data_IF_186670214505
#
_entry.id   IF_186670214505
#
_cell.length_a   1.000
_cell.length_b   1.000
_cell.length_c   1.000
_cell.angle_alpha   90.00
_cell.angle_beta   90.00
_cell.angle_gamma   90.00
#
_symmetry.space_group_name_H-M   'P 1'
#
loop_
_entity.id
_entity.type
_entity.pdbx_description
1 polymer ?
#
# COMPACT_ATOMS: atom_id res chain seq x y z
N UNK A 1 17.95 -37.59 -9.68
CA UNK A 1 16.56 -36.36 -9.87
C UNK A 1 15.61 -37.42 -9.84
N UNK A 2 14.49 -36.45 -8.79
CA UNK A 2 12.68 -37.07 -8.78
C UNK A 2 12.74 -35.68 -9.98
N UNK A 3 11.90 -35.85 -11.00
CA UNK A 3 11.15 -35.29 -11.88
C UNK A 3 9.43 -35.17 -10.92
N UNK A 4 9.62 -34.31 -10.72
CA UNK A 4 8.20 -33.58 -9.83
C UNK A 4 7.00 -33.05 -10.60
N UNK A 5 5.87 -33.52 -10.46
CA UNK A 5 5.08 -33.31 -11.69
C UNK A 5 4.68 -31.53 -11.52
N UNK A 6 5.20 -31.05 -12.93
CA UNK A 6 4.40 -29.31 -12.65
C UNK A 6 3.47 -29.52 -12.99
N UNK A 7 2.48 -29.16 -11.73
CA UNK A 7 0.77 -28.12 -11.63
C UNK A 7 0.85 -27.50 -13.20
N UNK A 8 0.24 -27.66 -13.83
CA UNK A 8 -0.21 -27.25 -15.46
C UNK A 8 -1.44 -26.28 -15.19
N UNK A 9 -0.80 -24.83 -15.22
CA UNK A 9 -2.15 -23.77 -15.24
C UNK A 9 -2.61 -24.00 -16.85
N UNK A 10 -3.82 -23.92 -17.04
CA UNK A 10 -4.55 -23.67 -17.78
C UNK A 10 -3.79 -23.25 -19.14
N UNK A 11 -3.52 -23.72 -20.41
CA UNK A 11 -2.92 -23.32 -21.60
C UNK A 11 -2.64 -21.78 -22.06
N UNK A 12 -3.98 -21.29 -22.05
CA UNK A 12 -3.96 -19.90 -22.15
C UNK A 12 -3.84 -18.96 -21.18
N UNK A 13 -4.00 -19.26 -19.67
CA UNK A 13 -3.93 -18.25 -19.02
C UNK A 13 -2.28 -18.24 -18.70
N UNK A 14 -1.57 -19.32 -19.11
CA UNK A 14 -0.16 -19.61 -19.18
C UNK A 14 0.40 -18.74 -20.60
N UNK A 15 -0.27 -18.62 -21.67
CA UNK A 15 0.38 -17.87 -22.44
C UNK A 15 0.13 -16.52 -22.33
N UNK A 16 -1.16 -15.64 -22.08
CA UNK A 16 -1.40 -14.59 -21.67
C UNK A 16 -0.55 -13.91 -20.59
N UNK A 17 -0.30 -15.24 -19.50
CA UNK A 17 1.09 -14.55 -18.22
C UNK A 17 2.26 -14.57 -19.03
N UNK A 18 2.55 -15.35 -19.55
CA UNK A 18 3.51 -15.47 -20.93
C UNK A 18 4.11 -14.16 -21.73
N UNK A 19 2.93 -13.41 -21.97
CA UNK A 19 3.12 -12.57 -23.44
C UNK A 19 3.12 -11.60 -22.65
N UNK A 20 2.22 -11.23 -21.61
CA UNK A 20 2.17 -9.99 -20.59
C UNK A 20 3.29 -9.55 -19.77
N UNK A 21 3.89 -10.68 -18.79
CA UNK A 21 4.80 -11.07 -17.95
C UNK A 21 5.71 -11.82 -18.13
N UNK A 22 6.55 -11.52 -18.38
CA UNK A 22 8.06 -12.33 -18.85
C UNK A 22 8.05 -12.71 -16.99
N UNK A 23 7.25 -14.38 -16.88
CA UNK A 23 7.68 -14.70 -15.88
C UNK A 23 7.99 -16.59 -16.28
N UNK A 24 8.85 -16.64 -15.62
CA UNK A 24 9.41 -18.06 -15.71
C UNK A 24 8.58 -19.03 -15.43
N UNK A 25 9.41 -20.23 -16.02
CA UNK A 25 8.43 -21.37 -15.96
C UNK A 25 8.05 -21.88 -14.32
N UNK A 26 9.47 -21.69 -13.95
CA UNK A 26 9.61 -21.86 -12.18
C UNK A 26 8.86 -21.08 -11.46
N UNK A 27 8.09 -19.63 -11.44
CA UNK A 27 7.82 -18.57 -10.96
C UNK A 27 6.45 -18.03 -10.81
N UNK A 28 5.91 -18.96 -11.98
CA UNK A 28 4.57 -18.68 -12.36
C UNK A 28 3.47 -19.22 -11.32
N UNK A 29 3.63 -20.80 -10.21
CA UNK A 29 3.07 -21.05 -9.02
C UNK A 29 2.99 -19.67 -8.41
N UNK A 30 4.11 -19.34 -8.01
CA UNK A 30 4.67 -17.99 -6.99
C UNK A 30 3.69 -16.74 -7.54
N UNK A 31 4.03 -16.66 -8.71
CA UNK A 31 3.18 -15.24 -8.94
C UNK A 31 1.81 -15.37 -9.03
N UNK A 32 1.00 -16.40 -9.34
CA UNK A 32 0.16 -16.67 -9.14
C UNK A 32 -0.73 -16.90 -8.12
N UNK A 33 0.11 -17.33 -6.56
CA UNK A 33 -0.23 -17.36 -5.35
C UNK A 33 -0.73 -16.02 -4.74
N UNK A 34 0.78 -14.94 -5.30
CA UNK A 34 0.88 -13.93 -4.93
C UNK A 34 0.13 -12.88 -5.48
N UNK A 35 -0.18 -13.26 -6.46
CA UNK A 35 -1.34 -11.34 -7.73
C UNK A 35 -2.65 -12.32 -6.91
N UNK A 36 -3.12 -14.23 -6.35
CA UNK A 36 -4.11 -14.34 -6.27
C UNK A 36 -4.51 -13.77 -4.20
N UNK A 37 -3.34 -13.60 -3.60
CA UNK A 37 -3.25 -13.25 -2.24
C UNK A 37 -3.63 -11.75 -2.30
N UNK A 38 -2.96 -10.73 -3.06
CA UNK A 38 -3.34 -9.22 -3.18
C UNK A 38 -4.40 -9.17 -3.45
N UNK A 39 -5.34 -9.86 -4.46
CA UNK A 39 -6.56 -9.69 -4.88
C UNK A 39 -7.51 -9.84 -3.74
N UNK A 40 -7.47 -11.13 -2.89
CA UNK A 40 -8.38 -11.44 -1.95
C UNK A 40 -8.07 -10.98 -0.57
N UNK A 41 -6.79 -10.26 -0.59
CA UNK A 41 -6.25 -8.79 0.77
C UNK A 41 -6.81 -7.45 0.18
N UNK A 42 -7.06 -7.13 -0.63
CA UNK A 42 -7.44 -5.73 -1.19
C UNK A 42 -8.81 -5.83 -1.23
N UNK A 43 -9.22 -7.00 -1.58
CA UNK A 43 -11.05 -7.71 -1.54
C UNK A 43 -11.37 -7.31 -0.13
N UNK A 44 -10.89 -8.15 0.69
CA UNK A 44 -11.10 -8.12 2.38
C UNK A 44 -10.85 -6.47 2.68
N UNK A 45 -9.73 -6.10 2.46
CA UNK A 45 -9.89 -4.55 2.98
C UNK A 45 -10.77 -3.67 2.87
N UNK A 46 -11.35 -3.72 1.36
CA UNK A 46 -11.90 -2.83 0.37
C UNK A 46 -13.43 -3.02 1.13
N UNK A 47 -13.79 -4.04 1.56
CA UNK A 47 -15.21 -4.55 2.30
C UNK A 47 -14.84 -3.98 3.42
N UNK A 48 -14.06 -3.96 4.35
CA UNK A 48 -14.14 -3.17 5.46
C UNK A 48 -13.58 -1.96 6.04
N UNK A 49 -13.06 -1.12 4.73
CA UNK A 49 -13.13 -0.09 4.74
C UNK A 49 -14.04 1.09 4.55
N UNK A 50 -15.16 0.69 4.11
CA UNK A 50 -16.82 1.61 4.20
C UNK A 50 -17.16 1.43 5.35
N UNK A 51 -17.20 0.07 6.17
CA UNK A 51 -17.83 -0.36 8.00
C UNK A 51 -17.12 0.62 8.63
N UNK A 52 -15.80 1.74 8.58
CA UNK A 52 -15.18 2.51 8.95
C UNK A 52 -15.58 3.86 8.86
N UNK A 53 -15.83 4.26 7.58
CA UNK A 53 -16.39 5.47 7.28
C UNK A 53 -17.61 5.60 7.71
N UNK A 54 -18.11 4.49 7.88
CA UNK A 54 -19.91 4.83 8.92
C UNK A 54 -19.63 4.78 10.15
N UNK A 55 -18.67 4.25 10.83
CA UNK A 55 -18.62 4.24 12.12
C UNK A 55 -17.84 6.13 12.46
N UNK A 56 -16.99 6.91 11.47
CA UNK A 56 -16.57 8.04 11.99
C UNK A 56 -17.89 9.22 11.61
N UNK A 57 -18.73 8.30 10.49
CA UNK A 57 -19.69 9.33 10.48
C UNK A 57 -20.89 9.45 11.63
N UNK A 58 -21.30 8.69 12.41
CA UNK A 58 -21.83 7.82 13.85
C UNK A 58 -21.33 8.66 14.99
N UNK A 59 -19.85 8.83 14.80
CA UNK A 59 -19.17 9.39 16.01
C UNK A 59 -19.08 11.19 16.23
N UNK A 60 -19.72 11.48 14.83
CA UNK A 60 -19.61 12.78 14.77
C UNK A 60 -18.15 13.57 14.30
N UNK A 61 -18.52 14.54 13.21
CA UNK A 61 -17.51 15.23 12.32
C UNK A 61 -16.63 15.95 13.67
N UNK A 62 -17.11 16.78 14.61
CA UNK A 62 -15.95 17.60 15.90
C UNK A 62 -15.28 16.13 16.46
N UNK A 63 -15.39 14.99 16.16
CA UNK A 63 -14.34 14.13 17.12
C UNK A 63 -13.18 13.56 15.97
N UNK A 64 -13.49 13.55 14.69
CA UNK A 64 -12.40 13.31 13.70
C UNK A 64 -10.76 13.59 13.78
N UNK A 65 -10.66 15.27 15.08
CA UNK A 65 -9.79 15.12 15.00
C UNK A 65 -8.29 14.55 16.32
N UNK A 66 -10.17 13.52 17.16
CA UNK A 66 -9.12 13.20 18.13
C UNK A 66 -9.21 11.06 17.97
N UNK A 67 -9.97 11.17 17.07
CA UNK A 67 -9.92 9.47 16.54
C UNK A 67 -8.50 9.80 15.26
N UNK A 68 -7.77 10.61 14.61
CA UNK A 68 -6.64 10.72 13.77
C UNK A 68 -5.79 11.00 15.20
N UNK A 69 -5.45 11.50 15.95
CA UNK A 69 -4.63 11.86 17.00
C UNK A 69 -4.64 10.39 17.87
N UNK A 70 -5.88 9.56 17.82
CA UNK A 70 -5.43 8.06 18.66
C UNK A 70 -4.96 7.00 17.29
N UNK A 71 -5.24 7.50 16.57
CA UNK A 71 -4.58 6.62 15.43
C UNK A 71 -2.77 6.76 15.26
N UNK A 72 -2.79 7.79 15.50
CA UNK A 72 -0.95 8.34 14.99
C UNK A 72 -0.45 7.17 16.35
N UNK A 73 -0.94 7.39 17.93
CA UNK A 73 -0.39 7.28 18.87
C UNK A 73 -0.71 5.79 18.95
N UNK A 74 -1.72 5.26 18.23
CA UNK A 74 -1.49 3.69 18.17
C UNK A 74 -0.41 3.04 17.56
N UNK A 75 -0.24 3.77 16.36
CA UNK A 75 0.63 3.51 15.29
C UNK A 75 2.28 3.55 16.18
N UNK A 76 2.44 4.70 16.52
CA UNK A 76 3.76 4.50 17.17
C UNK A 76 3.73 3.74 18.04
N UNK A 77 2.96 3.02 19.03
CA UNK A 77 2.78 2.07 19.76
C UNK A 77 3.28 0.92 19.06
N UNK A 78 2.27 0.36 18.20
CA UNK A 78 2.06 -0.83 17.40
C UNK A 78 3.37 -1.56 16.99
N UNK A 79 4.50 -0.02 16.48
CA UNK A 79 5.72 -0.55 15.53
C UNK A 79 6.57 -1.32 16.43
N UNK A 80 7.01 -0.59 17.70
CA UNK A 80 7.79 -0.98 18.65
C UNK A 80 7.42 -2.70 19.06
N UNK A 81 6.13 -2.47 19.52
CA UNK A 81 5.44 -3.64 19.72
C UNK A 81 5.48 -5.05 18.52
N UNK A 82 5.34 -4.51 17.50
CA UNK A 82 5.68 -5.47 16.72
C UNK A 82 7.73 -5.71 15.59
N UNK A 83 7.57 -4.67 16.38
CA UNK A 83 9.93 -5.05 16.66
C UNK A 83 9.92 -6.17 16.82
N UNK A 84 9.51 -5.96 18.51
CA UNK A 84 9.37 -6.89 19.90
C UNK A 84 8.67 -8.44 19.43
N UNK A 85 7.86 -8.72 18.98
CA UNK A 85 6.99 -9.85 18.48
C UNK A 85 8.07 -10.79 17.22
N UNK A 86 8.71 -9.86 16.43
CA UNK A 86 9.72 -10.36 15.71
C UNK A 86 11.25 -10.78 16.18
N UNK A 87 11.78 -10.08 17.25
CA UNK A 87 12.64 -10.23 18.32
C UNK A 87 12.55 -12.19 18.98
N UNK A 88 10.91 -12.25 19.42
CA UNK A 88 11.11 -13.61 20.32
C UNK A 88 10.28 -14.53 19.64
N UNK A 89 9.75 -14.79 17.94
CA UNK A 89 9.05 -15.58 17.27
C UNK A 89 10.11 -15.86 15.83
N UNK A 90 10.09 -16.56 15.13
CA UNK A 90 10.63 -17.08 13.91
C UNK A 90 9.12 -16.30 12.93
N UNK A 91 9.71 -15.75 11.65
CA UNK A 91 8.93 -14.76 11.47
C UNK A 91 8.03 -15.62 9.85
N UNK A 92 8.56 -16.96 10.08
CA UNK A 92 7.73 -18.07 9.69
C UNK A 92 6.30 -18.50 10.12
N UNK A 93 6.61 -18.74 11.91
CA UNK A 93 4.91 -18.21 12.46
C UNK A 93 4.66 -17.24 12.57
N UNK A 94 5.44 -16.06 12.70
CA UNK A 94 4.45 -14.14 12.67
C UNK A 94 3.79 -13.75 11.73
N UNK A 95 4.65 -14.48 10.33
CA UNK A 95 3.87 -13.64 9.30
C UNK A 95 2.78 -14.27 9.22
N UNK A 96 2.21 -15.61 9.09
CA UNK A 96 0.82 -16.12 9.45
C UNK A 96 0.06 -16.09 10.47
N UNK A 97 0.45 -15.86 11.48
CA UNK A 97 0.18 -15.47 12.68
C UNK A 97 -0.14 -13.97 12.85
N UNK A 98 -0.17 -12.90 12.52
CA UNK A 98 -0.67 -11.61 12.25
C UNK A 98 -1.94 -11.71 11.47
N UNK A 99 -1.96 -12.78 10.15
CA UNK A 99 -3.28 -12.48 9.48
C UNK A 99 -4.41 -13.82 10.38
N UNK A 100 -4.21 -14.49 10.91
CA UNK A 100 -4.84 -14.91 11.99
C UNK A 100 -5.15 -14.20 12.81
N UNK A 101 -4.13 -13.20 13.64
CA UNK A 101 -4.77 -12.12 14.80
C UNK A 101 -5.93 -11.14 13.66
N UNK A 102 -5.60 -10.60 12.52
CA UNK A 102 -6.89 -9.93 12.38
C UNK A 102 -8.27 -10.82 12.13
N UNK A 103 -7.86 -11.76 11.64
CA UNK A 103 -9.32 -12.62 11.42
C UNK A 103 -10.12 -12.57 12.91
N UNK A 104 -9.49 -12.96 13.83
CA UNK A 104 -9.81 -13.47 15.23
C UNK A 104 -10.88 -11.76 15.54
N UNK A 105 -9.85 -11.03 15.54
CA UNK A 105 -9.96 -9.02 15.84
C UNK A 105 -11.51 -9.40 14.97
N UNK A 106 -11.49 -9.21 13.42
CA UNK A 106 -12.71 -8.91 12.80
C UNK A 106 -13.90 -10.13 13.22
N UNK A 107 -13.78 -10.93 13.88
CA UNK A 107 -14.54 -12.08 14.40
C UNK A 107 -14.72 -11.02 15.57
N UNK A 108 -13.97 -11.18 16.38
CA UNK A 108 -14.83 -10.47 17.96
C UNK A 108 -15.14 -8.81 17.63
N UNK A 109 -15.05 -8.57 16.80
CA UNK A 109 -15.77 -6.73 16.04
C UNK A 109 -16.97 -7.22 15.55
N UNK A 110 -17.17 -8.52 14.45
CA UNK A 110 -18.51 -8.85 14.46
C UNK A 110 -19.53 -8.75 15.46
N UNK A 111 -18.83 -9.75 16.54
CA UNK A 111 -19.86 -10.32 17.71
C UNK A 111 -19.64 -9.11 18.41
N UNK A 112 -19.08 -8.63 19.04
CA UNK A 112 -18.96 -6.38 19.40
C UNK A 112 -20.24 -6.12 18.96
N UNK A 113 -20.22 -5.87 17.78
CA UNK A 113 -21.67 -5.25 17.27
C UNK A 113 -22.51 -5.36 16.87
N UNK A 114 -22.92 -7.15 17.14
CA UNK A 114 -24.28 -7.97 17.20
C UNK A 114 -24.43 -7.88 18.84
N UNK A 115 -23.45 -7.79 19.81
CA UNK A 115 -23.71 -7.56 21.04
C UNK A 115 -24.35 -6.63 21.27
N UNK A 116 -23.75 -5.52 20.79
CA UNK A 116 -24.26 -3.65 21.17
C UNK A 116 -24.27 -2.64 20.31
N UNK A 117 -25.50 -3.12 19.15
CA UNK A 117 -25.40 -2.67 18.00
C UNK A 117 -25.67 -0.71 18.24
N UNK A 118 -25.07 -0.34 17.78
CA UNK A 118 -24.70 1.14 17.87
C UNK A 118 -23.95 2.02 19.10
N UNK A 119 -23.58 0.90 19.35
CA UNK A 119 -22.08 1.49 20.97
C UNK A 119 -21.13 2.29 20.18
N UNK A 120 -20.96 3.55 20.70
CA UNK A 120 -20.13 4.49 19.81
C UNK A 120 -18.76 4.24 20.56
N UNK A 121 -18.51 3.30 21.93
CA UNK A 121 -17.53 2.92 22.31
C UNK A 121 -16.76 1.53 20.75
N UNK A 122 -17.52 0.91 21.00
CA UNK A 122 -17.26 -0.23 19.52
C UNK A 122 -17.24 0.73 18.26
N UNK A 123 -17.57 1.19 17.92
CA UNK A 123 -17.48 2.38 16.69
C UNK A 123 -16.22 3.03 16.80
N UNK A 124 -16.32 3.41 18.02
CA UNK A 124 -14.35 4.38 18.02
C UNK A 124 -12.94 3.32 17.93
N UNK A 125 -13.01 2.06 18.70
CA UNK A 125 -12.51 1.24 18.69
C UNK A 125 -12.27 0.19 17.20
N UNK A 126 -13.09 0.63 16.68
CA UNK A 126 -13.15 -0.81 15.03
C UNK A 126 -12.40 0.90 14.40
N UNK A 127 -12.79 1.69 14.05
CA UNK A 127 -12.20 2.80 13.88
C UNK A 127 -10.66 3.09 13.91
N UNK A 128 -10.42 3.03 15.18
CA UNK A 128 -8.64 3.33 15.25
C UNK A 128 -8.16 1.87 15.30
N UNK A 129 -8.54 1.12 15.54
CA UNK A 129 -8.29 -0.75 14.94
C UNK A 129 -8.10 -0.61 13.63
N UNK A 130 -8.84 -0.34 12.84
CA UNK A 130 -8.85 -0.68 10.83
C UNK A 130 -7.47 0.55 10.54
N UNK A 131 -7.53 1.64 11.35
CA UNK A 131 -6.96 2.78 10.69
C UNK A 131 -5.08 2.47 10.93
N UNK A 132 -5.19 1.46 11.63
CA UNK A 132 -3.70 0.97 11.89
C UNK A 132 -3.67 -0.43 11.55
N UNK A 133 -5.02 -1.15 11.23
CA UNK A 133 -4.18 -2.43 11.07
C UNK A 133 -4.19 -2.17 9.19
N UNK A 134 -4.83 -1.52 8.94
CA UNK A 134 -4.84 -1.96 7.08
C UNK A 134 -3.19 -1.11 6.74
N UNK A 135 -2.88 -0.49 7.43
CA UNK A 135 -0.99 0.24 6.54
C UNK A 135 -0.49 -1.02 7.33
N UNK A 136 -0.57 -1.44 8.12
CA UNK A 136 0.26 -2.83 8.74
C UNK A 136 0.34 -4.49 7.54
N UNK A 137 -1.33 -4.43 7.44
CA UNK A 137 -1.59 -5.93 6.46
C UNK A 137 -1.61 -5.41 5.00
N UNK A 138 -0.70 -4.42 4.52
CA UNK A 138 -0.72 -4.00 3.31
C UNK A 138 1.19 -4.40 3.47
N UNK A 139 1.27 -3.79 4.50
CA UNK A 139 3.00 -3.95 4.37
C UNK A 139 3.70 -4.86 4.49
N UNK A 140 3.01 -5.66 5.39
CA UNK A 140 3.31 -7.06 5.86
C UNK A 140 3.68 -8.01 4.32
N UNK A 141 2.19 -7.71 3.52
CA UNK A 141 2.19 -8.59 2.45
C UNK A 141 3.12 -8.53 1.30
N UNK A 142 3.94 -6.98 1.22
CA UNK A 142 4.69 -6.18 0.42
C UNK A 142 6.21 -6.39 1.02
N UNK A 143 5.93 -6.55 2.50
CA UNK A 143 7.04 -7.28 3.19
C UNK A 143 7.87 -8.60 2.63
N UNK A 144 6.68 -9.81 2.89
CA UNK A 144 6.83 -11.36 2.12
C UNK A 144 7.16 -10.86 0.88
N UNK A 145 6.97 -10.10 0.07
CA UNK A 145 6.83 -10.19 -1.46
C UNK A 145 8.58 -9.93 -1.75
N UNK A 146 8.99 -8.85 -1.17
CA UNK A 146 10.33 -8.13 -1.26
C UNK A 146 11.20 -9.49 -0.59
N UNK A 147 10.78 -10.28 0.15
CA UNK A 147 11.36 -11.67 0.68
C UNK A 147 11.08 -12.64 0.16
N UNK A 148 10.47 -13.00 -1.01
CA UNK A 148 10.21 -13.93 -1.43
C UNK A 148 10.90 -13.95 -3.06
N UNK A 149 10.62 -12.68 -3.57
CA UNK A 149 11.10 -12.56 -5.27
C UNK A 149 12.76 -11.76 -4.84
N UNK A 150 13.69 -12.16 -5.80
CA UNK A 150 14.89 -11.19 -6.21
C UNK A 150 14.22 -10.19 -6.91
N UNK A 151 15.50 -9.35 -6.46
CA UNK A 151 15.41 -7.82 -7.50
C UNK A 151 15.08 -8.14 -9.14
N UNK A 152 15.54 -8.81 -9.48
CA UNK A 152 15.39 -8.95 -10.69
C UNK A 152 13.91 -9.29 -11.64
N UNK A 153 13.27 -10.43 -10.34
CA UNK A 153 12.10 -10.91 -10.26
C UNK A 153 11.42 -10.22 -9.88
N UNK A 154 11.32 -8.99 -8.96
CA UNK A 154 10.53 -8.02 -8.55
C UNK A 154 10.28 -6.96 -9.67
N UNK A 155 11.17 -6.73 -10.06
CA UNK A 155 11.38 -6.21 -11.24
C UNK A 155 10.37 -6.18 -12.01
N UNK A 156 9.93 -7.53 -12.85
CA UNK A 156 8.99 -8.06 -13.26
C UNK A 156 8.07 -8.44 -13.39
N UNK A 157 7.72 -8.49 -12.30
CA UNK A 157 6.12 -9.44 -11.40
C UNK A 157 6.11 -8.63 -10.42
N UNK A 158 6.02 -7.63 -9.69
CA UNK A 158 5.48 -6.63 -8.98
C UNK A 158 4.55 -6.04 -9.44
N UNK A 159 4.39 -5.46 -11.03
CA UNK A 159 3.43 -5.02 -11.15
C UNK A 159 2.21 -5.94 -11.63
N UNK A 160 2.51 -7.40 -12.34
CA UNK A 160 1.05 -8.40 -12.07
C UNK A 160 0.90 -8.45 -11.02
N UNK A 161 1.69 -8.22 -9.66
CA UNK A 161 1.07 -9.07 -8.04
C UNK A 161 0.24 -7.77 -7.85
N UNK A 162 0.46 -6.35 -8.44
CA UNK A 162 -0.23 -5.17 -7.27
C UNK A 162 -1.26 -5.36 -8.32
N UNK A 163 -1.28 -5.79 -9.64
CA UNK A 163 -2.54 -5.66 -10.58
C UNK A 163 -3.84 -6.33 -9.81
N UNK A 164 -3.88 -7.57 -8.99
CA UNK A 164 -4.31 -8.61 -8.37
C UNK A 164 -4.69 -7.74 -7.19
N UNK A 165 -4.30 -6.92 -6.64
CA UNK A 165 -4.82 -5.57 -5.86
C UNK A 165 -5.83 -4.53 -6.51
N UNK A 166 -4.98 -4.12 -7.66
CA UNK A 166 -6.52 -3.05 -8.21
C UNK A 166 -7.82 -3.70 -8.67
N UNK A 167 -7.66 -5.00 -8.84
CA UNK A 167 -8.89 -5.76 -9.20
C UNK A 167 -9.54 -5.86 -7.82
N UNK A 168 -9.35 -6.51 -6.75
CA UNK A 168 -9.53 -6.73 -5.36
C UNK A 168 -10.07 -5.57 -5.22
N UNK A 169 -9.34 -4.05 -5.27
CA UNK A 169 -9.93 -3.15 -5.01
C UNK A 169 -11.40 -2.61 -5.71
N UNK A 170 -11.43 -3.22 -7.06
CA UNK A 170 -12.55 -2.89 -7.40
C UNK A 170 -13.79 -4.31 -7.57
N UNK A 171 -13.44 -5.77 -6.43
CA UNK A 171 -14.67 -6.22 -6.36
C UNK A 171 -15.23 -6.19 -5.21
N UNK A 172 -14.29 -5.74 -3.84
CA UNK A 172 -14.34 -5.35 -2.86
C UNK A 172 -15.24 -4.72 -2.91
N UNK A 173 -15.76 -3.16 -3.08
CA UNK A 173 -16.74 -2.82 -2.75
C UNK A 173 -18.28 -3.02 -3.67
N UNK A 174 -17.86 -3.36 -5.11
CA UNK A 174 -18.99 -5.04 -5.51
C UNK A 174 -19.70 -5.60 -4.30
N UNK A 175 -18.93 -6.50 -4.40
CA UNK A 175 -19.20 -6.96 -3.29
C UNK A 175 -20.16 -6.22 -1.37
N UNK A 176 -19.59 -5.37 -1.20
CA UNK A 176 -20.09 -4.51 -0.11
C UNK A 176 -21.31 -4.11 -0.33
N UNK A 177 -21.26 -3.38 -1.79
CA UNK A 177 -23.01 -2.88 -2.65
C UNK A 177 -23.87 -4.44 -2.45
N UNK A 178 -23.31 -5.18 -2.82
CA UNK A 178 -24.42 -6.34 -2.90
C UNK A 178 -24.81 -6.85 -1.26
N UNK A 179 -23.66 -6.95 -0.57
CA UNK A 179 -23.90 -7.92 1.03
C UNK A 179 -24.60 -6.18 1.64
N UNK A 180 -24.35 -4.81 1.58
CA UNK A 180 -24.52 -3.93 2.70
C UNK A 180 -26.36 -4.07 2.70
N UNK A 181 -26.76 -4.52 1.77
CA UNK A 181 -28.42 -4.35 1.66
C UNK A 181 -29.06 -5.45 2.14
N UNK A 182 -28.50 -6.52 2.91
CA UNK A 182 -28.97 -7.80 3.16
C UNK A 182 -28.05 -8.38 4.90
N UNK A 183 -26.69 -8.15 4.37
CA UNK A 183 -26.36 -8.68 5.44
C UNK A 183 -25.78 -7.99 7.01
N UNK A 184 -25.77 -6.09 6.79
CA UNK A 184 -25.49 -4.96 7.14
C UNK A 184 -24.28 -5.37 8.12
N UNK A 185 -23.91 -4.59 8.55
CA UNK A 185 -22.32 -5.14 9.44
C UNK A 185 -21.71 -5.87 9.78
N UNK A 186 -22.68 -6.94 10.36
CA UNK A 186 -22.05 -7.97 10.25
C UNK A 186 -21.68 -8.63 9.34
N UNK A 187 -22.06 -8.61 8.43
CA UNK A 187 -21.90 -9.82 7.19
C UNK A 187 -21.18 -9.37 6.11
N UNK A 188 -20.82 -7.91 6.84
CA UNK A 188 -19.89 -7.61 5.93
C UNK A 188 -18.65 -8.03 6.99
N UNK A 189 -18.75 -8.00 8.22
CA UNK A 189 -16.87 -8.34 8.63
C UNK A 189 -17.32 -9.78 8.99
N UNK A 190 -18.18 -10.79 8.62
CA UNK A 190 -17.90 -12.16 8.43
C UNK A 190 -17.13 -12.34 6.76
N UNK A 191 -17.95 -11.92 6.19
CA UNK A 191 -16.93 -11.53 4.85
C UNK A 191 -15.61 -11.38 4.48
N UNK A 192 -15.43 -10.66 5.07
CA UNK A 192 -14.11 -10.01 5.37
C UNK A 192 -13.12 -11.02 6.35
N UNK A 193 -13.79 -11.10 7.51
CA UNK A 193 -13.18 -12.30 7.96
C UNK A 193 -12.78 -13.77 6.99
N UNK A 194 -13.47 -13.92 6.29
CA UNK A 194 -13.50 -15.01 5.39
C UNK A 194 -12.35 -14.98 4.53
N UNK A 195 -12.32 -13.65 3.72
CA UNK A 195 -11.35 -13.50 2.74
C UNK A 195 -9.47 -13.23 3.44
N UNK A 196 -10.03 -13.09 4.93
CA UNK A 196 -8.78 -12.61 5.39
C UNK A 196 -8.09 -14.19 5.72
N UNK A 197 -9.32 -15.19 6.48
CA UNK A 197 -8.56 -16.77 5.90
C UNK A 197 -8.17 -17.60 5.03
N UNK A 198 -8.83 -16.88 4.12
CA UNK A 198 -8.22 -17.30 2.68
C UNK A 198 -6.55 -16.24 1.93
N UNK A 199 -6.64 -15.17 2.37
CA UNK A 199 -5.43 -14.91 2.41
C UNK A 199 -4.46 -15.42 3.47
N UNK A 200 -4.75 -15.88 4.64
CA UNK A 200 -3.64 -16.36 5.49
C UNK A 200 -3.18 -17.86 4.77
N UNK A 201 -4.26 -18.57 4.00
CA UNK A 201 -3.90 -20.30 3.50
C UNK A 201 -2.68 -19.62 2.34
N UNK A 202 -3.08 -18.53 1.72
CA UNK A 202 -2.59 -17.87 0.41
C UNK A 202 -0.78 -17.71 0.99
N UNK A 203 -0.75 -16.95 2.46
CA UNK A 203 0.56 -16.45 2.73
C UNK A 203 1.37 -17.77 2.57
N UNK A 204 0.94 -18.59 3.66
CA UNK A 204 1.17 -20.29 3.98
C UNK A 204 1.85 -20.81 2.85
N UNK A 205 1.04 -20.80 1.80
CA UNK A 205 1.34 -21.55 0.56
C UNK A 205 2.49 -20.92 -0.05
N UNK A 206 2.10 -19.75 -0.15
CA UNK A 206 3.92 -18.81 -0.20
C UNK A 206 5.02 -18.95 0.32
N UNK A 207 4.89 -19.55 1.57
CA UNK A 207 6.46 -19.80 2.35
C UNK A 207 6.43 -21.01 2.22
N UNK A 208 5.68 -21.99 2.19
CA UNK A 208 5.97 -23.14 1.25
C UNK A 208 6.86 -23.26 0.17
N UNK A 209 6.21 -22.47 -0.86
CA UNK A 209 6.93 -22.28 -2.33
C UNK A 209 8.10 -21.57 -2.35
N UNK A 210 8.24 -20.70 -1.04
CA UNK A 210 9.65 -20.61 -1.05
C UNK A 210 10.28 -21.40 -0.64
N UNK A 211 10.47 -22.14 0.09
CA UNK A 211 11.18 -23.59 0.95
C UNK A 211 11.07 -24.64 -0.33
N UNK A 212 10.00 -24.70 -1.18
CA UNK A 212 10.17 -25.69 -1.82
C UNK A 212 11.28 -25.23 -3.35
N UNK A 213 11.23 -23.64 -3.86
CA UNK A 213 11.90 -23.70 -5.02
C UNK A 213 13.31 -23.58 -4.03
N UNK A 214 13.48 -23.07 -2.95
CA UNK A 214 14.79 -22.70 -2.22
C UNK A 214 15.65 -24.20 -2.51
N UNK A 215 14.64 -25.48 -1.86
CA UNK A 215 15.09 -26.68 -2.26
C UNK A 215 15.57 -27.09 -3.54
N UNK A 216 14.74 -26.92 -4.56
CA UNK A 216 15.32 -26.95 -5.77
C UNK A 216 16.07 -26.50 -6.54
N UNK A 217 17.12 -25.32 -5.73
CA UNK A 217 17.64 -24.78 -6.17
C UNK A 217 17.43 -23.54 -7.35
N UNK A 218 16.33 -23.07 -7.06
CA UNK A 218 16.08 -22.23 -8.32
C UNK A 218 16.56 -20.89 -7.54
N UNK A 219 16.73 -20.19 -8.26
CA UNK A 219 17.06 -18.31 -7.63
C UNK A 219 15.77 -17.77 -6.94
N UNK A 220 16.19 -17.52 -6.15
CA UNK A 220 15.02 -16.75 -5.40
C UNK A 220 15.96 -15.94 -4.02
N UNK A 221 14.81 -15.39 -3.24
CA UNK A 221 15.98 -14.17 -2.31
C UNK A 221 16.65 -15.30 -1.12
N UNK A 222 17.83 -14.79 -0.91
CA UNK A 222 18.99 -16.05 0.15
C UNK A 222 18.68 -16.06 1.39
N UNK A 223 17.60 -14.86 1.89
CA UNK A 223 16.77 -14.90 3.43
C UNK A 223 15.40 -15.84 3.75
N UNK A 224 15.99 -16.37 4.37
CA UNK A 224 14.70 -17.70 5.28
C UNK A 224 14.33 -17.24 5.87
N UNK A 225 12.72 -17.72 6.30
CA UNK A 225 11.94 -16.79 7.27
C UNK A 225 11.81 -17.82 8.73
N UNK A 226 12.48 -19.11 8.91
CA UNK A 226 13.02 -20.36 9.92
C UNK A 226 14.05 -19.65 11.24
N UNK A 227 14.21 -18.50 11.32
CA UNK A 227 14.75 -17.60 12.15
C UNK A 227 13.99 -16.20 12.72
N UNK A 228 14.15 -15.49 13.58
CA UNK A 228 13.74 -14.31 14.85
C UNK A 228 14.48 -13.57 13.84
N UNK A 229 14.22 -12.12 14.06
CA UNK A 229 15.16 -10.92 13.45
C UNK A 229 15.92 -10.64 15.06
N UNK A 230 17.38 -10.75 15.43
CA UNK A 230 17.90 -10.16 16.49
C UNK A 230 17.52 -8.81 16.15
N UNK A 231 18.06 -8.04 17.55
CA UNK A 231 18.18 -6.68 17.55
C UNK A 231 17.26 -6.36 18.52
N UNK A 232 16.88 -4.81 19.22
CA UNK A 232 16.23 -3.82 19.54
C UNK A 232 14.65 -3.70 18.87
N UNK A 233 13.86 -4.10 19.35
CA UNK A 233 12.18 -3.17 18.67
C UNK A 233 12.50 -2.25 18.13
N UNK A 234 12.93 -1.05 18.60
CA UNK A 234 13.01 -0.05 18.36
C UNK A 234 14.11 0.44 17.19
N UNK A 235 14.91 -0.71 16.11
CA UNK A 235 15.83 -0.83 15.31
C UNK A 235 15.33 -0.01 13.92
N UNK A 236 13.77 -0.59 13.67
CA UNK A 236 13.04 0.08 12.47
C UNK A 236 13.00 1.82 12.84
N UNK A 237 12.95 2.17 13.85
CA UNK A 237 13.11 3.84 14.09
C UNK A 237 14.84 4.05 13.95
N UNK A 238 15.80 3.18 14.68
CA UNK A 238 16.98 3.97 14.38
C UNK A 238 17.99 3.70 13.01
N UNK A 239 16.97 3.00 12.40
CA UNK A 239 17.24 3.02 10.96
C UNK A 239 16.87 4.27 10.16
N UNK A 240 16.30 4.83 10.82
CA UNK A 240 15.83 6.01 9.82
C UNK A 240 16.75 6.97 9.71
N UNK A 241 17.56 6.92 10.94
CA UNK A 241 19.05 7.69 11.19
C UNK A 241 20.37 7.58 10.66
N UNK A 242 20.23 6.26 10.65
CA UNK A 242 21.64 5.70 10.57
C UNK A 242 21.92 5.46 9.09
N UNK A 243 20.64 4.90 7.76
CA UNK A 243 21.36 4.97 6.76
C UNK A 243 20.72 5.70 5.70
N UNK A 244 21.12 6.83 4.90
CA UNK A 244 21.11 7.48 4.00
C UNK A 244 19.85 6.80 2.70
N UNK A 245 19.78 5.28 2.53
CA UNK A 245 19.12 4.70 1.67
C UNK A 245 17.83 4.64 2.11
N UNK A 246 17.80 4.38 3.88
CA UNK A 246 16.31 4.39 4.46
C UNK A 246 15.80 5.78 4.46
N UNK A 247 16.20 6.82 4.85
CA UNK A 247 16.09 8.23 4.93
C UNK A 247 15.37 8.66 3.83
N UNK A 248 15.84 8.38 2.33
CA UNK A 248 15.32 8.50 1.01
C UNK A 248 14.13 8.04 1.00
N UNK A 249 13.71 6.99 1.32
CA UNK A 249 12.78 6.37 1.29
C UNK A 249 11.83 6.76 2.28
N UNK A 250 11.94 7.29 3.59
CA UNK A 250 11.15 7.91 3.85
C UNK A 250 10.70 9.42 3.41
N UNK A 251 11.86 10.06 3.17
CA UNK A 251 11.98 11.14 2.53
C UNK A 251 10.64 11.18 0.96
N UNK A 252 10.75 10.19 1.03
CA UNK A 252 10.38 9.92 -0.94
C UNK A 252 8.42 9.61 -0.21
N UNK A 253 8.17 8.61 0.69
CA UNK A 253 6.89 8.66 1.35
C UNK A 253 6.50 10.05 2.04
N UNK A 254 7.22 10.89 2.62
CA UNK A 254 6.58 11.81 3.18
C UNK A 254 6.21 12.66 2.04
N UNK A 255 7.38 13.49 1.33
CA UNK A 255 6.59 13.78 0.01
C UNK A 255 5.96 14.14 -0.84
N UNK A 256 5.41 12.29 -0.74
CA UNK A 256 4.20 12.12 -1.80
C UNK A 256 3.02 12.37 -1.12
N UNK A 257 3.18 12.02 0.67
CA UNK A 257 1.69 12.33 1.12
C UNK A 257 1.81 14.01 1.48
N UNK A 258 2.90 14.53 1.53
CA UNK A 258 2.65 16.15 1.02
C UNK A 258 2.17 16.68 0.05
N UNK A 259 2.09 15.74 -1.15
CA UNK A 259 1.90 16.06 -2.64
C UNK A 259 0.21 15.82 -2.46
N UNK A 260 -0.09 15.02 -1.99
CA UNK A 260 -1.44 14.31 -1.63
C UNK A 260 -2.16 15.24 -1.21
N UNK A 261 -1.76 15.52 0.01
CA UNK A 261 -2.66 16.46 1.05
C UNK A 261 -3.23 18.01 0.44
N UNK A 262 -1.68 18.45 -0.24
CA UNK A 262 -2.20 19.75 -1.11
C UNK A 262 -2.97 19.20 -2.15
N UNK A 263 -3.02 18.36 -2.96
CA UNK A 263 -4.18 18.17 -4.20
C UNK A 263 -5.32 18.07 -3.54
N UNK A 264 -5.50 16.97 -2.06
CA UNK A 264 -6.65 17.25 -1.55
C UNK A 264 -7.24 18.21 -1.31
N UNK A 265 -6.67 19.53 -0.80
CA UNK A 265 -7.15 20.39 -0.01
C UNK A 265 -7.54 21.93 -0.83
N UNK A 266 -7.00 21.55 -2.25
CA UNK A 266 -7.06 22.07 -3.45
C UNK A 266 -8.79 21.30 -3.78
N UNK A 267 -8.83 20.16 -3.81
CA UNK A 267 -9.98 19.53 -4.52
C UNK A 267 -11.03 20.30 -3.88
N UNK A 268 -11.39 20.01 -1.92
CA UNK A 268 -12.16 20.39 -0.93
C UNK A 268 -12.56 21.93 -1.21
N UNK A 269 -11.47 22.80 -1.54
CA UNK A 269 -12.11 23.93 -1.84
C UNK A 269 -12.91 24.27 -2.85
N UNK A 270 -12.24 23.75 -3.84
CA UNK A 270 -12.69 23.98 -5.63
C UNK A 270 -14.71 23.82 -5.49
N UNK A 271 -14.58 22.11 -4.81
CA UNK A 271 -15.73 21.24 -4.56
C UNK A 271 -16.39 22.11 -4.17
N UNK A 272 -16.47 22.30 -2.78
CA UNK A 272 -16.80 22.91 -1.78
C UNK A 272 -17.39 24.70 -2.44
N UNK A 273 -17.26 25.08 -3.20
CA UNK A 273 -17.36 26.24 -4.19
C UNK A 273 -18.47 25.85 -5.04
N UNK A 274 -17.92 25.12 -5.97
CA UNK A 274 -19.11 24.55 -7.07
C UNK A 274 -20.17 23.23 -6.85
N UNK A 275 -19.74 22.63 -5.89
CA UNK A 275 -21.28 22.05 -5.91
C UNK A 275 -21.93 21.86 -4.59
N UNK A 276 -23.23 22.80 -4.27
CA UNK A 276 -24.02 22.98 -3.34
C UNK A 276 -24.74 21.88 -2.78
N UNK A 277 -24.85 20.74 -3.35
CA UNK A 277 -25.38 19.37 -3.15
C UNK A 277 -24.76 18.51 -2.97
N UNK A 278 -24.78 18.00 -1.37
CA UNK A 278 -24.27 16.87 -0.75
C UNK A 278 -24.12 15.70 -1.49
N UNK A 279 -25.31 15.60 -2.24
CA UNK A 279 -25.57 14.18 -3.12
C UNK A 279 -24.73 13.64 -3.97
N UNK A 280 -24.64 14.95 -4.81
CA UNK A 280 -24.02 15.11 -6.27
C UNK A 280 -22.47 14.75 -5.65
N UNK A 281 -22.12 15.45 -4.39
CA UNK A 281 -20.45 15.73 -3.98
C UNK A 281 -19.75 14.34 -3.40
N UNK A 282 -20.95 13.35 -2.95
CA UNK A 282 -20.78 12.03 -2.87
C UNK A 282 -20.40 11.03 -4.49
N UNK A 283 -21.47 11.41 -4.82
CA UNK A 283 -21.47 10.11 -6.28
C UNK A 283 -20.20 10.60 -6.85
N UNK A 284 -19.86 12.13 -7.44
CA UNK A 284 -18.81 12.38 -8.11
C UNK A 284 -17.14 11.99 -7.09
N UNK A 285 -17.11 11.65 -5.33
CA UNK A 285 -16.09 11.13 -5.03
C UNK A 285 -16.03 9.33 -5.23
N UNK A 286 -17.36 8.57 -5.42
CA UNK A 286 -17.15 7.59 -5.48
C UNK A 286 -17.17 7.12 -7.09
N UNK A 287 -17.45 7.61 -7.65
CA UNK A 287 -16.20 7.59 -9.19
C UNK A 287 -15.51 7.60 -9.65
N UNK A 288 -14.96 8.75 -9.11
CA UNK A 288 -13.62 8.86 -9.17
C UNK A 288 -12.18 7.55 -8.55
N UNK A 289 -12.79 7.02 -7.31
CA UNK A 289 -12.39 6.07 -7.05
C UNK A 289 -12.64 4.56 -7.60
N UNK A 290 -13.72 4.53 -8.05
CA UNK A 290 -13.74 3.08 -9.68
C UNK A 290 -12.80 3.93 -10.25
N UNK A 291 -12.96 4.94 -11.20
CA UNK A 291 -12.22 5.13 -12.60
C UNK A 291 -10.75 4.80 -12.12
N UNK A 292 -9.90 5.14 -10.71
CA UNK A 292 -8.82 5.17 -10.34
C UNK A 292 -8.41 4.07 -10.59
N UNK A 293 -8.99 2.84 -9.83
CA UNK A 293 -8.65 1.30 -9.44
C UNK A 293 -8.85 0.43 -11.21
N UNK A 294 -9.52 0.90 -12.01
CA UNK A 294 -9.53 0.80 -13.27
C UNK A 294 -8.42 0.81 -14.02
N UNK A 295 -8.30 2.21 -13.84
CA UNK A 295 -7.12 2.72 -15.16
C UNK A 295 -6.05 2.02 -14.01
N UNK A 296 -5.73 1.78 -13.20
CA UNK A 296 -4.61 1.61 -12.00
C UNK A 296 -4.47 -0.29 -12.57
N UNK A 297 -5.28 -0.72 -12.65
CA UNK A 297 -5.84 -2.17 -13.30
C UNK A 297 -5.08 -2.34 -14.59
N UNK A 298 -5.60 -1.28 -15.38
CA UNK A 298 -5.13 -1.55 -17.09
C UNK A 298 -3.17 -0.85 -16.99
N UNK A 299 -3.07 -0.15 -16.09
CA UNK A 299 -1.66 0.65 -16.60
C UNK A 299 -0.78 -0.20 -15.45
N UNK A 300 -1.32 -1.35 -14.69
CA UNK A 300 -0.39 -2.51 -14.06
C UNK A 300 -0.27 -3.43 -14.68
N UNK A 301 -1.55 -3.86 -15.66
CA UNK A 301 -1.38 -5.10 -16.51
C UNK A 301 -0.64 -4.71 -17.87
N UNK A 302 -0.92 -3.83 -18.08
CA UNK A 302 -0.18 -3.60 -19.49
C UNK A 302 0.85 -1.96 -19.74
N UNK A 303 1.15 -1.55 -18.67
CA UNK A 303 1.90 -0.52 -18.70
C UNK A 303 3.12 -0.43 -17.79
N UNK A 304 3.25 -0.66 -16.65
CA UNK A 304 3.98 -0.89 -15.37
C UNK A 304 5.20 -1.79 -15.39
N UNK A 305 4.74 -3.02 -16.02
CA UNK A 305 6.15 -3.74 -16.31
C UNK A 305 7.04 -3.67 -17.68
N UNK A 306 6.13 -3.06 -18.04
CA UNK A 306 6.72 -2.50 -19.34
C UNK A 306 8.09 -1.15 -19.13
N UNK A 307 7.29 0.00 -18.27
CA UNK A 307 7.97 0.88 -18.36
C UNK A 307 9.27 0.47 -17.18
N UNK A 308 9.04 -0.33 -16.51
CA UNK A 308 9.90 -0.41 -15.55
C UNK A 308 11.56 -1.80 -15.96
N UNK A 309 10.56 -2.42 -17.01
CA UNK A 309 12.17 -3.18 -17.73
C UNK A 309 12.94 -2.42 -18.87
N UNK A 310 12.06 -1.56 -19.41
CA UNK A 310 12.38 -0.54 -20.43
C UNK A 310 13.31 0.29 -20.30
N UNK A 311 13.00 1.22 -18.95
CA UNK A 311 13.55 2.42 -18.16
C UNK A 311 13.95 2.22 -16.82
N UNK A 312 14.38 1.02 -16.40
CA UNK A 312 14.31 1.13 -14.99
C UNK A 312 13.62 1.30 -13.74
N UNK A 313 13.70 1.01 -12.49
CA UNK A 313 12.85 1.51 -11.53
C UNK A 313 13.30 2.84 -11.05
N UNK A 314 14.50 3.36 -11.19
CA UNK A 314 14.70 4.95 -11.76
C UNK A 314 13.63 5.79 -12.26
N UNK A 315 13.31 5.54 -12.93
CA UNK A 315 12.14 5.90 -14.34
C UNK A 315 10.87 6.29 -13.86
N UNK A 316 10.83 4.75 -13.21
CA UNK A 316 9.36 4.42 -12.27
C UNK A 316 8.84 5.42 -10.86
N UNK A 317 9.98 5.76 -10.79
CA UNK A 317 10.30 6.53 -9.31
C UNK A 317 9.94 8.00 -9.29
N UNK A 318 10.86 8.34 -10.72
CA UNK A 318 10.83 10.12 -10.67
C UNK A 318 9.76 10.41 -11.82
N UNK A 319 8.73 9.41 -12.46
CA UNK A 319 7.96 9.75 -12.84
C UNK A 319 6.87 10.11 -12.33
N UNK A 320 6.57 9.67 -11.18
CA UNK A 320 5.28 10.35 -10.35
C UNK A 320 5.60 11.92 -10.00
N UNK A 321 6.59 11.97 -9.13
CA UNK A 321 6.75 13.67 -9.39
C UNK A 321 6.81 14.29 -9.83
N UNK A 322 7.18 14.28 -11.17
CA UNK A 322 7.25 15.13 -12.76
C UNK A 322 5.97 15.00 -12.85
N UNK A 323 4.82 14.09 -13.15
CA UNK A 323 3.60 14.17 -13.13
C UNK A 323 2.71 15.21 -12.60
N UNK A 324 3.50 14.85 -11.11
CA UNK A 324 2.93 16.42 -10.12
C UNK A 324 3.07 17.58 -10.65
N UNK A 325 4.39 18.12 -10.98
CA UNK A 325 4.72 19.00 -11.15
C UNK A 325 4.33 19.71 -12.14
N UNK A 326 3.86 18.79 -13.68
CA UNK A 326 2.94 19.07 -14.37
C UNK A 326 1.78 19.42 -13.84
N UNK A 327 0.63 18.67 -13.00
CA UNK A 327 0.00 18.70 -12.66
C UNK A 327 -0.60 19.99 -11.70
N UNK A 328 0.23 20.61 -10.97
CA UNK A 328 0.13 21.41 -10.10
C UNK A 328 0.47 22.81 -11.08
N UNK A 329 1.40 22.80 -11.93
CA UNK A 329 1.52 24.09 -13.30
C UNK A 329 0.10 24.04 -14.11
N UNK A 330 -0.54 23.48 -14.13
CA UNK A 330 -2.24 23.41 -14.90
C UNK A 330 -3.25 23.92 -13.84
N UNK A 331 -2.98 23.43 -12.35
CA UNK A 331 -3.76 24.11 -11.55
C UNK A 331 -3.17 25.78 -11.50
N UNK A 332 -1.87 26.15 -11.57
CA UNK A 332 -1.50 27.53 -11.47
C UNK A 332 -2.39 28.01 -12.93
N UNK A 333 -2.60 27.62 -13.64
CA UNK A 333 -2.96 27.96 -15.15
C UNK A 333 -4.35 28.43 -14.75
N UNK A 334 -5.13 27.16 -14.64
CA UNK A 334 -6.42 27.04 -14.80
C UNK A 334 -6.93 26.38 -13.70
N UNK A 335 -7.31 26.83 -12.68
CA UNK A 335 -7.91 25.86 -11.33
C UNK A 335 -9.39 25.56 -11.51
N UNK A 336 -9.83 25.17 -12.37
CA UNK A 336 -11.40 24.54 -12.39
C UNK A 336 -11.24 23.30 -11.82
N UNK A 337 -12.71 22.91 -11.54
CA UNK A 337 -13.18 21.35 -11.58
C UNK A 337 -12.81 20.49 -11.96
N UNK A 338 -12.93 20.63 -13.38
CA UNK A 338 -12.31 19.71 -14.30
C UNK A 338 -10.90 19.33 -14.33
N UNK A 339 -9.76 20.10 -14.54
CA UNK A 339 -8.26 20.28 -13.89
C UNK A 339 -7.95 19.26 -12.89
N UNK A 340 -8.83 19.66 -11.71
CA UNK A 340 -8.44 19.39 -10.07
C UNK A 340 -8.79 17.99 -9.66
N UNK A 341 -9.96 17.47 -10.70
CA UNK A 341 -10.84 15.85 -11.03
C UNK A 341 -10.06 15.58 -11.78
N UNK A 342 -9.24 15.69 -12.85
CA UNK A 342 -8.21 15.11 -13.65
C UNK A 342 -6.90 15.00 -12.75
N UNK A 343 -6.28 15.70 -11.82
CA UNK A 343 -5.22 15.71 -11.48
C UNK A 343 -5.34 14.26 -10.26
N UNK A 344 -6.57 14.54 -9.64
CA UNK A 344 -6.98 13.20 -8.35
C UNK A 344 -6.79 11.75 -8.93
N UNK A 345 -7.24 11.86 -10.54
CA UNK A 345 -7.15 10.71 -11.04
C UNK A 345 -5.86 10.39 -11.53
N UNK A 346 -5.42 11.11 -11.96
CA UNK A 346 -3.76 11.00 -12.76
C UNK A 346 -2.90 10.65 -11.29
N UNK A 347 -2.91 11.64 -10.43
CA UNK A 347 -2.11 11.38 -9.26
C UNK A 347 -2.21 9.93 -8.37
N UNK A 348 -3.36 9.52 -8.32
CA UNK A 348 -3.67 8.33 -7.81
C UNK A 348 -3.45 7.02 -8.59
N UNK A 349 -3.60 7.13 -10.11
CA UNK A 349 -3.49 6.00 -10.78
C UNK A 349 -1.68 5.93 -10.60
N UNK A 350 -0.99 7.01 -11.13
CA UNK A 350 0.61 7.14 -10.73
C UNK A 350 1.07 6.52 -9.91
N UNK A 351 0.26 7.41 -8.65
CA UNK A 351 0.79 6.05 -7.23
C UNK A 351 0.44 4.93 -6.89
N UNK A 352 -0.78 4.43 -6.99
CA UNK A 352 -0.87 3.18 -7.18
C UNK A 352 -0.47 1.87 -8.39
N UNK A 353 0.20 2.63 -9.71
CA UNK A 353 0.30 1.91 -10.68
C UNK A 353 1.58 2.07 -11.01
N UNK A 354 2.57 2.87 -10.99
CA UNK A 354 3.57 3.15 -10.82
C UNK A 354 4.33 3.28 -9.63
N UNK A 355 4.31 4.08 -8.94
CA UNK A 355 5.40 5.12 -7.33
C UNK A 355 5.15 3.76 -6.74
N UNK A 356 4.06 2.89 -6.30
CA UNK A 356 4.69 1.64 -5.60
C UNK A 356 4.64 0.66 -5.65
N UNK A 357 4.61 0.47 -7.64
CA UNK A 357 5.40 -1.31 -7.63
C UNK A 357 7.12 -0.76 -7.13
N UNK A 358 6.89 0.48 -7.92
CA UNK A 358 8.54 1.01 -8.19
C UNK A 358 9.41 0.79 -6.83
N UNK A 359 8.65 1.68 -5.37
CA UNK A 359 8.99 1.71 -4.41
C UNK A 359 9.47 0.22 -3.73
N UNK A 360 8.47 -0.80 -3.73
CA UNK A 360 8.43 -1.97 -3.20
C UNK A 360 9.63 -2.70 -4.02
N UNK A 361 10.08 -2.58 -5.31
CA UNK A 361 11.34 -3.20 -5.39
C UNK A 361 12.23 -2.83 -4.91
N UNK A 362 12.70 -1.20 -4.39
CA UNK A 362 13.63 -1.16 -4.01
C UNK A 362 13.55 -1.82 -2.84
N UNK A 363 12.47 -2.32 -1.98
CA UNK A 363 12.81 -2.84 -0.43
C UNK A 363 14.12 -4.20 -0.86
N UNK A 364 13.42 -5.05 -2.12
CA UNK A 364 14.28 -6.06 -2.12
C UNK A 364 15.67 -6.19 -1.74
N UNK A 365 16.37 -4.96 -1.77
CA UNK A 365 18.20 -5.34 -1.73
C UNK A 365 18.10 -4.47 -0.40
N UNK A 366 17.11 -4.10 0.40
CA UNK A 366 17.70 -4.29 1.70
C UNK A 366 17.69 -5.77 2.93
N UNK A 367 18.73 -5.60 3.87
CA UNK A 367 18.78 -6.23 4.94
C UNK A 367 17.30 -7.03 5.27
N UNK A 368 17.35 -8.06 5.16
CA UNK A 368 15.43 -8.60 5.83
C UNK A 368 14.93 -8.04 7.16
N UNK A 369 15.74 -7.88 8.00
CA UNK A 369 15.48 -6.89 9.30
C UNK A 369 14.38 -5.31 8.65
N UNK A 370 15.07 -4.90 8.10
CA UNK A 370 14.80 -3.58 7.41
C UNK A 370 14.04 -3.81 6.58
N UNK A 371 13.60 -5.04 5.73
CA UNK A 371 12.52 -5.40 5.13
C UNK A 371 11.11 -5.65 5.78
N UNK A 372 11.02 -5.74 7.02
CA UNK A 372 9.67 -6.12 8.33
C UNK A 372 9.55 -5.28 8.94
N UNK A 373 10.63 -4.70 9.70
CA UNK A 373 10.57 -3.72 10.95
C UNK A 373 10.93 -2.09 9.96
N UNK A 374 12.02 -1.79 9.98
CA UNK A 374 12.03 -0.77 8.83
C UNK A 374 10.73 -0.04 7.83
N UNK A 375 10.63 -0.93 6.70
CA UNK A 375 9.81 -0.99 6.23
C UNK A 375 8.19 -0.62 6.58
N UNK A 376 7.77 -1.19 7.46
CA UNK A 376 6.58 -0.85 8.26
C UNK A 376 7.07 0.34 8.90
N UNK A 377 7.53 1.10 9.68
CA UNK A 377 7.51 2.16 10.11
C UNK A 377 7.48 3.09 8.98
N UNK A 378 8.23 2.76 8.06
CA UNK A 378 8.14 3.79 6.92
C UNK A 378 6.75 4.02 6.10
N UNK A 379 6.06 2.95 5.84
CA UNK A 379 4.69 2.54 5.75
C UNK A 379 3.72 3.29 6.50
N UNK A 380 3.61 2.92 7.72
CA UNK A 380 3.30 3.68 8.84
C UNK A 380 3.01 4.55 9.27
N UNK A 381 3.99 4.98 10.15
CA UNK A 381 4.37 6.22 11.26
C UNK A 381 4.70 7.37 10.18
N UNK A 382 5.83 6.97 9.25
CA UNK A 382 6.64 7.97 8.73
C UNK A 382 4.83 8.34 7.33
N UNK A 383 4.22 7.64 6.93
CA UNK A 383 3.13 8.28 6.27
C UNK A 383 2.29 8.77 6.61
N UNK A 384 1.75 8.49 8.64
CA UNK A 384 0.70 9.07 8.57
C UNK A 384 1.83 10.73 9.20
N UNK A 385 2.73 11.15 9.77
CA UNK A 385 3.70 12.00 10.34
C UNK A 385 3.40 12.97 9.12
N UNK A 386 3.90 12.15 8.10
CA UNK A 386 3.80 13.39 6.10
C UNK A 386 2.55 13.98 6.37
N UNK A 387 1.20 13.13 6.21
CA UNK A 387 -0.22 13.67 6.85
C UNK A 387 -0.41 14.85 7.25
N UNK A 388 -0.19 14.47 8.69
CA UNK A 388 -0.10 15.77 9.86
C UNK A 388 0.40 16.92 9.31
N UNK A 389 2.03 16.65 9.16
CA UNK A 389 2.73 17.33 8.92
C UNK A 389 2.31 18.77 7.48
N UNK A 390 1.96 17.51 6.46
CA UNK A 390 1.44 18.66 5.71
C UNK A 390 -0.07 19.57 5.54
N UNK A 391 -0.53 18.86 6.55
CA UNK A 391 -2.05 19.65 7.26
C UNK A 391 -1.60 20.56 7.79
N UNK A 392 -0.81 20.42 8.16
CA UNK A 392 0.20 21.73 9.44
C UNK A 392 0.64 22.72 8.75
N UNK A 393 0.98 22.26 7.57
CA UNK A 393 1.78 22.94 6.43
C UNK A 393 0.39 24.19 5.90
N UNK A 394 -0.12 23.20 5.27
CA UNK A 394 -1.46 24.02 4.81
C UNK A 394 -2.02 25.04 5.60
N UNK A 395 -2.44 24.36 6.95
CA UNK A 395 -3.04 25.92 7.83
C UNK A 395 -2.40 26.89 8.17
N UNK A 396 -0.91 26.43 8.21
CA UNK A 396 0.01 27.79 8.22
C UNK A 396 -0.20 29.04 7.48
N UNK A 397 0.17 28.31 5.87
CA UNK A 397 -0.36 28.86 4.67
C UNK A 397 -1.77 29.71 4.42
N UNK A 398 -2.28 29.00 4.76
CA UNK A 398 -3.53 29.84 5.30
C UNK A 398 -3.95 31.08 5.98
N UNK A 399 -3.33 30.63 6.68
CA UNK A 399 -3.37 31.59 8.39
C UNK A 399 -1.92 33.21 7.55
N UNK A 400 -1.25 32.74 6.95
CA UNK A 400 -0.45 33.89 6.54
C UNK A 400 -1.06 34.47 4.95
N UNK A 401 -2.01 34.03 4.81
CA UNK A 401 -3.52 34.58 3.40
C UNK A 401 -2.33 34.15 2.13
N UNK A 402 -1.76 33.54 1.94
CA UNK A 402 -1.46 32.59 1.00
C UNK A 402 -2.04 31.98 0.15
N UNK A 403 -3.22 31.24 0.66
CA UNK A 403 -4.40 30.55 0.08
C UNK A 403 -4.12 29.45 -1.06
N UNK A 404 -4.89 30.03 -1.99
CA UNK A 404 -4.46 28.98 -3.60
C UNK A 404 -2.88 29.18 -3.83
N UNK A 405 -2.69 30.17 -4.14
CA UNK A 405 -1.30 30.43 -4.86
C UNK A 405 -0.24 29.34 -3.48
N UNK A 406 -0.08 29.66 -2.14
CA UNK A 406 0.72 29.30 -1.29
C UNK A 406 0.40 27.61 -1.67
N UNK A 407 -0.68 27.30 -2.12
CA UNK A 407 -1.43 25.44 -1.46
C UNK A 407 0.03 25.08 -2.93
N UNK A 408 -0.43 25.82 -4.14
CA UNK A 408 -0.24 25.52 -5.14
C UNK A 408 1.30 25.59 -5.21
N UNK A 409 2.11 26.53 -4.84
CA UNK A 409 3.74 26.74 -4.99
C UNK A 409 4.14 25.45 -3.65
N UNK A 410 3.46 25.23 -2.67
CA UNK A 410 4.16 24.32 -1.93
C UNK A 410 3.87 23.06 -2.49
N UNK A 411 2.86 22.72 -3.15
CA UNK A 411 2.81 21.61 -4.49
C UNK A 411 3.71 21.63 -5.44
N UNK A 412 3.92 22.45 -5.86
CA UNK A 412 5.41 22.42 -7.01
C UNK A 412 6.59 22.11 -6.22
N UNK A 413 6.74 22.63 -5.01
CA UNK A 413 8.19 22.91 -4.24
C UNK A 413 8.43 21.81 -3.57
N UNK A 414 7.28 20.79 -3.20
CA UNK A 414 7.06 19.65 -2.80
C UNK A 414 7.24 18.36 -3.74
N UNK A 415 6.95 18.74 -5.20
CA UNK A 415 7.05 17.73 -6.19
C UNK A 415 8.30 17.81 -6.81
N UNK A 416 9.27 19.04 -6.86
CA UNK A 416 10.59 19.29 -6.82
C UNK A 416 11.54 18.60 -6.28
N UNK A 417 11.23 18.77 -5.26
CA UNK A 417 12.07 18.42 -4.03
C UNK A 417 11.91 16.71 -4.13
N UNK A 418 10.63 15.73 -4.41
CA UNK A 418 10.33 14.57 -4.46
C UNK A 418 11.24 14.05 -5.99
N UNK A 419 10.92 14.77 -7.04
CA UNK A 419 11.62 14.54 -8.34
C UNK A 419 13.37 14.05 -7.88
N UNK A 420 14.33 15.19 -6.93
CA UNK A 420 15.51 14.97 -6.84
C UNK A 420 15.57 13.60 -5.71
N UNK A 421 14.71 13.60 -4.83
CA UNK A 421 14.40 12.19 -3.75
C UNK A 421 14.55 10.94 -4.74
N UNK A 422 13.60 11.12 -5.63
CA UNK A 422 13.37 9.88 -6.41
C UNK A 422 14.55 9.07 -7.38
N UNK A 423 15.35 10.13 -7.69
CA UNK A 423 16.63 9.97 -8.40
C UNK A 423 17.57 9.86 -7.64
N UNK A 424 18.18 10.37 -6.65
CA UNK A 424 18.50 9.83 -5.55
C UNK A 424 18.36 8.05 -5.15
N UNK A 425 17.61 7.81 -4.77
CA UNK A 425 16.90 6.94 -4.39
C UNK A 425 17.35 5.57 -5.56
N UNK A 426 16.53 6.15 -6.62
CA UNK A 426 16.87 4.61 -8.03
C UNK A 426 18.30 4.83 -8.17
N UNK A 427 19.26 5.90 -8.04
CA UNK A 427 20.68 5.60 -8.51
C UNK A 427 21.26 5.02 -7.29
N UNK A 428 20.82 4.77 -6.06
CA UNK A 428 21.28 3.87 -5.10
C UNK A 428 20.77 2.62 -5.32
N UNK A 429 19.55 2.71 -5.58
CA UNK A 429 18.63 0.85 -5.41
C UNK A 429 19.85 0.60 -7.06
N UNK A 430 19.98 1.13 -7.62
CA UNK A 430 21.10 0.34 -8.94
C UNK A 430 22.36 -0.10 -8.63
N UNK A 431 22.82 1.10 -7.77
CA UNK A 431 24.50 0.65 -7.21
C UNK A 431 23.82 -0.84 -6.12
N UNK A 432 23.44 -0.80 -5.06
CA UNK A 432 23.53 -1.91 -4.50
C UNK A 432 22.80 -3.25 -4.97
N UNK A 433 21.69 -2.92 -5.82
CA UNK A 433 21.75 -4.08 -6.99
C UNK A 433 22.58 -4.77 -7.47
N UNK A 434 23.47 -4.30 -8.24
CA UNK A 434 25.05 -4.44 -8.40
C UNK A 434 25.50 -5.07 -8.18
N UNK A 435 26.19 -4.46 -6.64
CA UNK A 435 26.96 -5.14 -5.58
C UNK A 435 26.28 -6.32 -5.30
N UNK A 436 24.65 -6.93 -4.99
CA UNK A 436 24.68 -8.07 -4.48
C UNK A 436 24.19 -8.94 -5.80
N UNK A 437 24.24 -8.54 -7.28
CA UNK A 437 24.72 -9.42 -7.91
C UNK A 437 26.09 -9.92 -8.59
N UNK A 438 26.69 -8.86 -8.21
CA UNK A 438 28.66 -9.94 -8.16
C UNK A 438 28.89 -10.52 -6.92
N UNK A 439 27.99 -10.44 -5.85
CA UNK A 439 28.81 -11.51 -4.50
C UNK A 439 27.84 -12.59 -4.80
N UNK A 440 26.56 -12.52 -5.85
CA UNK A 440 25.86 -13.84 -6.28
C UNK A 440 26.83 -15.09 -7.12
N UNK A 441 27.68 -13.98 -7.74
CA UNK A 441 28.71 -15.03 -8.85
C UNK A 441 29.90 -15.41 -7.91
#
# INVERSE_FOLDING_TARGET
>A
MPCYPAATLPSVLASFIRRFVSAGQHELRALALAFACNFVLLGGYYILRPVRDTMATVLGVTQLPVLYTGTLLLTLACAPLYGWVTTRLRLARVVPGLFWFWVLNILAFAALFAAAPGSRWVATVYFWWFSVCNLFMVSMFWSLMADLFTPLQATRLFAAIAAGGSLGAIVGPLVTRLLAGFAGVEGLLLAAAASFVVVTVLVQLLVREKARLQAGHVETQASTLDHELPGNPFDGFGALFRSGYVVNQALFIMLMTWVATVAYFLQTDVIGRAFTDIGRRTQAIADIDLVVNIWSALVLVFGTGRIITRFGVTAGLVLNPLLMLGSFLAVALSPTVLVLQGIQVLRRVAQYAIARPSREICFTVMPQESRYRTKNVIDTVVYRVGDVSAAWMQALLAVLGFGLAGSVGLGLLSSGLWGGVAVALGRRYERLRREQGDRGK
#
